data_IF_427477910202
#
_entry.id   IF_427477910202
#
_cell.length_a   1.000
_cell.length_b   1.000
_cell.length_c   1.000
_cell.angle_alpha   90.00
_cell.angle_beta   90.00
_cell.angle_gamma   90.00
#
_symmetry.space_group_name_H-M   'P 1'
#
loop_
_entity.id
_entity.type
_entity.pdbx_description
1 polymer ?
#
# COMPACT_ATOMS: atom_id res chain seq x y z
N UNK A 1 -51.02 -6.03 10.81
CA UNK A 1 -50.32 -5.41 12.14
C UNK A 1 -49.44 -6.25 13.12
N UNK A 2 -48.36 -7.11 12.86
CA UNK A 2 -46.92 -5.84 12.52
C UNK A 2 -45.88 -6.58 11.95
N UNK A 3 -45.55 -6.27 10.81
CA UNK A 3 -43.99 -6.69 10.47
C UNK A 3 -43.07 -6.81 11.26
N UNK A 4 -42.44 -8.06 11.79
CA UNK A 4 -41.04 -7.70 12.36
C UNK A 4 -39.79 -8.10 10.97
N UNK A 5 -39.21 -7.02 11.07
CA UNK A 5 -38.29 -6.57 9.98
C UNK A 5 -37.00 -6.67 11.25
N UNK A 6 -36.50 -7.83 11.08
CA UNK A 6 -35.04 -8.04 11.71
C UNK A 6 -34.04 -7.22 10.65
N UNK A 7 -33.74 -6.11 11.36
CA UNK A 7 -32.59 -5.46 10.90
C UNK A 7 -30.84 -6.26 10.87
N UNK A 8 -30.65 -6.38 10.70
CA UNK A 8 -29.31 -7.14 10.55
C UNK A 8 -28.16 -6.28 10.47
N UNK A 9 -27.75 -5.36 11.55
CA UNK A 9 -26.67 -4.75 11.85
C UNK A 9 -25.24 -5.56 11.54
N UNK A 10 -25.27 -5.16 10.31
CA UNK A 10 -23.35 -5.92 10.25
C UNK A 10 -22.44 -4.84 10.66
N UNK A 11 -22.22 -5.39 11.73
CA UNK A 11 -20.98 -4.81 12.51
C UNK A 11 -19.44 -4.77 11.82
N UNK A 12 -19.26 -3.55 11.15
CA UNK A 12 -17.91 -3.60 10.32
C UNK A 12 -16.97 -3.41 11.77
N UNK A 13 -16.53 -4.50 11.96
CA UNK A 13 -15.17 -4.58 12.87
C UNK A 13 -14.55 -3.91 12.15
N UNK A 14 -13.80 -2.52 13.42
CA UNK A 14 -12.55 -1.85 12.91
C UNK A 14 -11.37 -2.58 13.03
N UNK A 15 -10.72 -2.56 11.29
CA UNK A 15 -10.04 -2.70 11.44
C UNK A 15 -8.41 -2.62 12.02
N UNK A 16 -8.48 -3.08 13.84
CA UNK A 16 -6.99 -2.22 14.50
C UNK A 16 -6.74 -1.88 13.64
N UNK A 17 -6.09 -0.79 13.66
CA UNK A 17 -4.34 0.06 13.19
C UNK A 17 -3.49 -0.60 14.55
N UNK A 18 -2.87 -1.79 14.15
CA UNK A 18 -1.55 -1.59 14.80
C UNK A 18 -0.98 -0.84 15.27
N UNK A 19 -1.21 0.73 16.12
CA UNK A 19 -0.34 1.43 16.48
C UNK A 19 1.21 0.93 17.01
N UNK A 20 2.33 0.45 16.28
CA UNK A 20 3.44 0.30 17.40
C UNK A 20 4.10 1.62 18.01
N UNK A 21 4.10 2.34 19.11
CA UNK A 21 4.89 3.26 18.99
C UNK A 21 4.53 4.44 18.42
N UNK A 22 4.03 4.60 17.80
CA UNK A 22 3.60 5.88 17.23
C UNK A 22 4.07 5.86 15.56
N UNK A 23 4.22 4.85 15.26
CA UNK A 23 3.88 4.36 13.78
C UNK A 23 2.50 4.13 13.27
N UNK A 24 1.48 4.11 12.49
CA UNK A 24 0.52 4.21 11.86
C UNK A 24 0.37 3.38 10.55
N UNK A 25 -0.52 2.60 10.39
CA UNK A 25 -0.57 2.54 8.57
C UNK A 25 -2.03 2.77 8.51
N UNK A 26 -2.25 3.57 7.24
CA UNK A 26 -3.97 3.92 7.16
C UNK A 26 -3.78 2.94 5.47
N UNK A 27 -5.25 2.55 4.91
CA UNK A 27 -5.51 2.38 3.81
C UNK A 27 -4.79 0.79 2.92
N UNK A 28 -3.99 0.24 3.84
CA UNK A 28 -3.31 -0.79 3.24
C UNK A 28 -3.99 -1.99 2.43
N UNK A 29 -3.62 -2.08 1.35
CA UNK A 29 -3.87 -2.65 0.51
C UNK A 29 -2.72 -4.01 -0.35
N UNK A 30 -3.20 -5.20 -0.77
CA UNK A 30 -2.41 -5.68 -1.65
C UNK A 30 -3.14 -6.11 -3.44
N UNK A 31 -2.49 -5.91 -4.15
CA UNK A 31 -3.02 -6.09 -5.43
C UNK A 31 -1.96 -7.07 -6.53
N UNK A 32 -2.17 -8.17 -6.97
CA UNK A 32 -1.66 -8.81 -7.44
C UNK A 32 -1.49 -8.15 -8.97
N UNK A 33 -0.62 -8.50 -9.46
CA UNK A 33 0.26 -7.97 -11.01
C UNK A 33 -0.05 -9.10 -11.63
N UNK A 34 -0.04 -10.20 -11.55
CA UNK A 34 0.22 -11.53 -12.10
C UNK A 34 0.58 -12.53 -11.15
N UNK A 35 0.09 -13.79 -11.73
CA UNK A 35 0.42 -15.16 -10.43
C UNK A 35 1.65 -15.18 -9.53
N UNK A 36 2.81 -14.29 -9.93
CA UNK A 36 3.62 -14.66 -9.12
C UNK A 36 4.36 -13.28 -8.42
N UNK A 37 3.49 -12.26 -8.72
CA UNK A 37 4.13 -10.66 -8.28
C UNK A 37 2.65 -9.90 -8.29
N UNK A 38 3.15 -8.85 -6.60
CA UNK A 38 2.36 -8.05 -6.36
C UNK A 38 2.64 -6.83 -5.85
N UNK A 39 1.92 -5.99 -5.58
CA UNK A 39 2.16 -4.71 -5.33
C UNK A 39 1.40 -4.71 -3.99
N UNK A 40 2.53 -3.95 -2.38
CA UNK A 40 1.44 -3.50 -1.29
C UNK A 40 1.81 -2.21 -0.97
N UNK A 41 0.67 -1.51 -1.05
CA UNK A 41 0.31 -0.09 -1.22
C UNK A 41 -0.67 0.59 -0.05
N UNK A 42 -0.03 1.42 0.93
CA UNK A 42 -0.55 1.77 2.46
C UNK A 42 -0.22 2.83 2.62
N UNK A 43 -0.74 4.03 3.33
CA UNK A 43 -0.25 5.08 4.59
C UNK A 43 0.34 4.94 5.12
N UNK A 44 1.83 5.54 5.28
CA UNK A 44 2.62 5.28 6.36
C UNK A 44 2.27 7.09 8.00
N UNK A 45 1.76 6.62 8.61
CA UNK A 45 1.61 7.80 9.32
C UNK A 45 2.76 7.90 10.65
N UNK A 46 3.35 8.38 10.77
CA UNK A 46 4.53 8.63 11.62
C UNK A 46 3.98 10.10 12.92
N UNK A 47 3.37 9.73 13.57
CA UNK A 47 3.11 10.37 14.76
C UNK A 47 4.16 10.36 16.00
N UNK A 48 5.48 10.12 15.73
CA UNK A 48 6.33 10.02 16.65
C UNK A 48 6.74 11.90 16.11
N UNK A 49 7.78 12.31 17.50
CA UNK A 49 9.05 13.46 17.08
C UNK A 49 10.08 12.87 16.69
N UNK A 50 10.35 12.09 15.97
CA UNK A 50 11.71 11.54 15.22
C UNK A 50 11.19 10.59 13.81
N UNK A 51 12.29 11.15 12.95
CA UNK A 51 11.95 10.76 11.60
C UNK A 51 12.32 8.83 11.84
N UNK A 52 11.20 8.23 10.81
CA UNK A 52 11.95 6.43 11.01
C UNK A 52 11.75 6.58 8.99
N UNK A 53 12.61 5.57 9.20
CA UNK A 53 13.04 5.13 7.32
C UNK A 53 12.36 3.87 7.48
N UNK A 54 11.69 3.65 6.29
CA UNK A 54 10.88 2.08 6.23
C UNK A 54 12.23 1.51 5.16
N UNK A 55 13.01 0.72 5.74
CA UNK A 55 14.28 0.35 5.23
C UNK A 55 13.99 -1.33 4.61
N UNK A 56 12.82 -1.78 5.10
CA UNK A 56 12.16 -3.14 4.14
C UNK A 56 11.04 -3.53 4.73
N UNK A 57 10.73 -4.51 3.75
CA UNK A 57 9.72 -5.15 4.29
C UNK A 57 9.52 -6.73 4.11
N UNK A 58 8.84 -7.53 4.40
CA UNK A 58 9.11 -9.60 4.54
C UNK A 58 7.88 -9.83 4.99
N UNK A 59 6.98 -10.85 3.91
CA UNK A 59 6.41 -11.47 4.32
C UNK A 59 6.62 -13.04 3.68
N UNK A 60 5.87 -13.68 4.33
CA UNK A 60 5.55 -15.53 4.09
C UNK A 60 4.90 -15.94 2.63
N UNK A 61 3.93 -14.54 2.11
CA UNK A 61 3.38 -14.82 1.06
C UNK A 61 4.53 -15.35 -0.04
N UNK A 62 5.26 -14.46 0.14
CA UNK A 62 6.52 -14.57 -1.23
C UNK A 62 8.17 -14.63 -0.71
N UNK A 63 8.52 -15.23 -1.76
CA UNK A 63 10.00 -15.02 -1.67
C UNK A 63 10.86 -13.94 -1.30
N UNK A 64 10.61 -13.27 -2.56
CA UNK A 64 11.24 -11.76 -1.85
C UNK A 64 10.42 -9.98 -1.67
N UNK A 65 10.50 -10.09 -0.85
CA UNK A 65 10.05 -8.40 -0.93
C UNK A 65 11.10 -7.19 -1.00
N UNK A 66 10.71 -6.05 -1.83
CA UNK A 66 11.50 -5.09 -2.21
C UNK A 66 10.70 -4.00 -1.64
N UNK A 67 11.35 -2.49 -1.71
CA UNK A 67 10.84 -1.59 -1.72
C UNK A 67 11.30 -1.07 -3.04
N UNK A 68 10.38 -0.66 -3.99
CA UNK A 68 9.88 0.45 -5.50
C UNK A 68 10.18 1.45 -5.10
N UNK A 69 10.35 2.16 -5.62
CA UNK A 69 10.76 3.58 -6.19
C UNK A 69 10.04 3.85 -7.69
N UNK A 70 9.19 5.30 -8.02
CA UNK A 70 9.75 5.44 -9.60
C UNK A 70 10.37 6.82 -9.60
N UNK A 71 11.42 6.64 -10.61
CA UNK A 71 12.50 7.16 -10.77
C UNK A 71 12.27 7.97 -12.38
N UNK A 72 11.97 8.97 -12.49
CA UNK A 72 11.67 9.92 -13.79
C UNK A 72 13.35 9.58 -14.33
N UNK A 73 14.08 8.96 -15.39
CA UNK A 73 15.31 9.30 -15.84
C UNK A 73 14.82 9.39 -17.43
N UNK A 74 15.81 10.63 -17.86
CA UNK A 74 15.06 11.02 -19.12
C UNK A 74 13.72 10.64 -19.79
N UNK A 75 12.95 11.10 -18.95
CA UNK A 75 11.66 11.15 -19.40
C UNK A 75 11.15 9.44 -19.42
N UNK A 76 11.32 8.36 -19.32
CA UNK A 76 10.82 7.87 -18.72
C UNK A 76 10.70 7.21 -17.08
N UNK A 77 9.45 6.92 -16.69
CA UNK A 77 9.03 6.47 -15.68
C UNK A 77 9.96 4.98 -15.52
N UNK A 78 10.49 4.92 -14.88
CA UNK A 78 11.11 3.66 -14.25
C UNK A 78 11.21 2.83 -12.60
N UNK A 79 10.17 1.91 -12.76
CA UNK A 79 10.13 1.18 -11.60
C UNK A 79 11.67 1.09 -11.47
N UNK A 80 12.21 0.91 -9.43
CA UNK A 80 13.40 0.42 -9.57
C UNK A 80 13.47 0.45 -7.54
N UNK A 81 14.18 -0.60 -7.63
CA UNK A 81 14.68 -1.02 -6.18
C UNK A 81 15.22 0.10 -5.55
N UNK A 82 14.55 0.78 -4.35
CA UNK A 82 15.06 1.56 -3.17
C UNK A 82 16.29 1.22 -1.94
N UNK A 83 17.56 1.47 -2.37
CA UNK A 83 18.36 0.74 -1.40
C UNK A 83 18.69 1.92 -0.32
N UNK A 84 17.99 2.93 -0.12
CA UNK A 84 18.26 4.07 0.73
C UNK A 84 16.67 3.71 1.93
N UNK A 85 15.65 3.47 1.00
CA UNK A 85 14.44 3.19 1.93
C UNK A 85 13.65 4.41 1.90
N UNK A 86 12.23 4.61 2.52
CA UNK A 86 11.32 5.80 2.45
C UNK A 86 11.31 6.32 3.92
N UNK A 87 12.48 7.48 3.88
CA UNK A 87 11.85 8.59 5.09
C UNK A 87 10.56 8.99 5.44
N UNK A 88 10.66 8.76 6.37
CA UNK A 88 9.00 9.52 6.76
C UNK A 88 9.69 10.60 8.26
N UNK A 89 9.51 11.59 7.88
CA UNK A 89 9.59 13.08 8.85
C UNK A 89 8.61 12.59 9.86
N UNK A 90 8.87 13.28 11.39
CA UNK A 90 8.18 13.40 12.51
C UNK A 90 6.75 13.93 11.93
N UNK A 91 5.59 13.57 12.87
CA UNK A 91 4.74 13.82 12.69
C UNK A 91 3.92 14.40 10.83
N UNK A 92 4.77 13.20 10.43
CA UNK A 92 4.29 13.16 8.38
C UNK A 92 3.96 12.06 8.28
N UNK A 93 3.28 11.84 7.14
CA UNK A 93 2.64 10.81 6.02
C UNK A 93 3.13 10.57 4.74
N UNK A 94 3.65 9.56 4.73
CA UNK A 94 4.42 8.53 3.23
C UNK A 94 3.60 7.43 3.00
N UNK A 95 3.31 8.07 1.33
CA UNK A 95 2.06 7.58 0.86
C UNK A 95 2.96 6.26 -0.25
N UNK A 96 2.16 5.29 -0.01
CA UNK A 96 3.02 3.97 -1.04
C UNK A 96 1.69 3.62 -1.75
N UNK A 97 1.65 3.78 -3.09
CA UNK A 97 0.98 4.24 -4.22
C UNK A 97 0.95 3.93 -5.32
N UNK A 98 0.15 3.87 -6.16
CA UNK A 98 0.44 3.24 -7.44
C UNK A 98 0.65 4.67 -8.56
N UNK A 99 1.97 4.43 -9.21
CA UNK A 99 2.80 5.37 -9.32
C UNK A 99 3.87 5.78 -8.57
N UNK A 100 3.93 5.97 -7.61
CA UNK A 100 4.75 6.40 -6.80
C UNK A 100 5.32 5.10 -5.89
N UNK A 101 6.00 4.98 -5.15
CA UNK A 101 6.46 4.35 -4.05
C UNK A 101 5.72 2.99 -3.77
N UNK A 102 6.18 1.62 -3.68
CA UNK A 102 5.55 1.02 -3.10
C UNK A 102 6.34 -0.39 -2.79
N UNK A 103 5.29 -1.20 -2.01
CA UNK A 103 6.31 -2.96 -1.67
C UNK A 103 6.31 -3.72 -2.83
N UNK A 104 7.21 -4.03 -3.34
CA UNK A 104 6.88 -5.45 -4.29
C UNK A 104 7.43 -6.42 -3.50
N UNK A 105 6.33 -7.26 -4.35
CA UNK A 105 6.39 -9.34 -3.63
C UNK A 105 6.62 -10.04 -5.23
N UNK A 106 7.39 -11.03 -4.75
CA UNK A 106 8.49 -11.54 -6.04
C UNK A 106 8.22 -12.90 -5.61
N UNK A 107 8.15 -13.71 -6.50
CA UNK A 107 7.79 -15.00 -6.14
C UNK A 107 6.73 -15.77 -5.50
N UNK A 108 5.43 -15.14 -5.25
CA UNK A 108 4.37 -15.20 -4.75
C UNK A 108 4.42 -16.97 -4.56
N UNK A 109 4.35 -17.14 -3.67
CA UNK A 109 4.21 -18.68 -3.14
C UNK A 109 3.01 -19.32 -3.76
N UNK A 110 1.40 -18.50 -3.60
CA UNK A 110 0.10 -18.98 -4.67
C UNK A 110 -0.34 -17.51 -4.82
N UNK A 111 -1.72 -17.88 -6.01
CA UNK A 111 -1.99 -16.96 -6.46
C UNK A 111 -2.78 -16.16 -5.35
N UNK A 112 -2.50 -14.44 -5.36
CA UNK A 112 -3.54 -13.78 -4.59
C UNK A 112 -4.92 -13.66 -4.87
N UNK A 113 -5.81 -14.23 -4.38
CA UNK A 113 -7.68 -13.67 -4.59
C UNK A 113 -8.36 -12.63 -4.05
N UNK A 114 -8.53 -11.94 -4.91
CA UNK A 114 -9.96 -10.86 -4.19
C UNK A 114 -10.38 -11.43 -2.59
N UNK A 115 -10.00 -10.64 -1.44
CA UNK A 115 -10.24 -11.07 0.22
C UNK A 115 -9.27 -12.06 0.82
N UNK A 116 -8.41 -12.04 -0.22
CA UNK A 116 -7.22 -12.67 0.43
C UNK A 116 -6.81 -12.03 1.72
N UNK A 117 -5.64 -11.90 2.67
CA UNK A 117 -5.30 -11.37 3.35
C UNK A 117 -3.23 -11.54 3.45
N UNK A 118 -3.00 -10.82 3.20
CA UNK A 118 -1.09 -10.96 3.28
C UNK A 118 -1.26 -10.11 3.88
N UNK A 119 0.04 -10.69 4.89
CA UNK A 119 1.19 -10.78 6.03
C UNK A 119 2.38 -9.75 5.67
N UNK A 120 2.32 -8.69 6.37
CA UNK A 120 3.87 -8.04 6.13
C UNK A 120 4.32 -7.17 6.79
N UNK A 121 5.56 -7.58 7.44
CA UNK A 121 6.49 -7.15 8.58
C UNK A 121 6.70 -5.92 7.55
N UNK A 122 7.24 -4.41 8.18
CA UNK A 122 7.26 -3.26 7.99
C UNK A 122 8.82 -3.41 8.59
N UNK A 123 10.03 -3.34 8.09
CA UNK A 123 11.20 -2.56 8.98
C UNK A 123 11.67 -1.45 8.75
N UNK A 124 11.59 -0.54 9.93
CA UNK A 124 11.55 0.83 10.06
C UNK A 124 13.43 0.76 10.47
N UNK A 125 14.01 0.18 10.93
CA UNK A 125 15.42 -0.14 11.08
C UNK A 125 14.95 0.27 12.74
N UNK A 126 15.90 1.01 12.90
CA UNK A 126 16.26 1.84 14.51
C UNK A 126 14.70 2.15 15.27
N UNK A 127 13.53 2.71 14.31
CA UNK A 127 12.55 2.52 14.88
C UNK A 127 11.56 1.18 15.12
N UNK A 128 11.85 0.29 14.96
CA UNK A 128 11.51 -1.03 14.68
C UNK A 128 10.41 -1.49 13.59
N UNK A 129 10.01 -3.09 14.34
CA UNK A 129 9.07 -3.57 13.13
C UNK A 129 7.59 -3.57 13.54
N UNK A 130 6.59 -3.01 12.08
CA UNK A 130 5.40 -3.37 12.47
C UNK A 130 5.19 -4.23 11.53
N UNK A 131 3.68 -4.83 12.37
CA UNK A 131 3.20 -5.96 11.20
C UNK A 131 1.96 -5.33 11.18
N UNK A 132 1.80 -5.95 10.08
CA UNK A 132 0.78 -5.35 8.82
C UNK A 132 0.05 -6.28 8.02
N UNK A 133 -1.59 -6.19 8.26
CA UNK A 133 -2.47 -7.03 7.46
C UNK A 133 -3.05 -6.28 6.29
N UNK A 134 -2.80 -6.69 4.65
CA UNK A 134 -3.44 -5.87 3.80
C UNK A 134 -4.28 -7.04 3.35
N UNK A 135 -5.54 -6.61 2.98
CA UNK A 135 -6.51 -7.16 2.04
C UNK A 135 -5.91 -7.40 0.55
N UNK A 136 -6.02 -8.14 0.27
CA UNK A 136 -6.05 -8.52 -1.36
C UNK A 136 -7.26 -7.81 -1.95
N UNK A 137 -7.04 -6.17 -2.48
CA UNK A 137 -7.88 -5.92 -3.63
C UNK A 137 -7.51 -5.75 -5.03
N UNK A 138 -8.08 -6.69 -6.20
CA UNK A 138 -7.65 -6.41 -6.94
C UNK A 138 -7.95 -5.42 -8.15
N UNK A 139 -9.46 -4.75 -7.49
CA UNK A 139 -10.22 -4.17 -8.12
C UNK A 139 -10.14 -2.55 -7.86
N UNK A 140 -9.03 -2.39 -7.04
CA UNK A 140 -8.82 -1.29 -6.38
C UNK A 140 -8.02 -0.08 -7.21
N UNK A 141 -9.12 0.98 -8.07
CA UNK A 141 -8.54 1.64 -8.97
C UNK A 141 -7.50 2.75 -8.24
N UNK A 142 -5.96 3.62 -8.59
CA UNK A 142 -5.80 4.22 -8.22
C UNK A 142 -6.77 5.52 -7.53
N UNK A 143 -6.59 6.19 -6.25
CA UNK A 143 -7.42 7.13 -6.31
C UNK A 143 -6.53 8.27 -7.09
N UNK A 144 -7.82 8.91 -8.20
CA UNK A 144 -7.84 9.82 -8.92
C UNK A 144 -6.50 11.57 -8.72
N UNK A 145 -5.77 10.35 -9.40
CA UNK A 145 -3.98 11.11 -9.36
C UNK A 145 -5.09 12.06 -10.88
N UNK A 146 -5.66 13.45 -10.28
CA UNK A 146 -6.09 14.58 -11.31
C UNK A 146 -5.41 14.35 -12.65
N UNK A 147 -5.52 13.75 -13.53
CA UNK A 147 -5.56 13.71 -14.77
C UNK A 147 -6.30 14.43 -15.57
N UNK A 148 -5.74 15.76 -15.20
CA UNK A 148 -5.78 16.87 -15.98
C UNK A 148 -5.75 16.57 -17.62
N UNK A 149 -6.92 15.91 -18.08
CA UNK A 149 -6.97 15.38 -19.50
C UNK A 149 -7.47 16.61 -20.46
N UNK A 150 -6.53 17.73 -20.52
CA UNK A 150 -5.88 18.77 -21.22
C UNK A 150 -6.98 18.22 -22.34
N UNK A 151 -7.77 18.99 -23.02
CA UNK A 151 -9.14 19.25 -23.69
C UNK A 151 -8.73 18.86 -25.41
N UNK A 152 -8.36 17.71 -25.93
CA UNK A 152 -8.64 17.17 -27.10
C UNK A 152 -9.50 17.65 -28.06
N UNK A 153 -9.61 19.30 -28.43
CA UNK A 153 -10.32 19.23 -29.42
C UNK A 153 -10.30 18.82 -30.47
N UNK A 154 -11.05 17.97 -31.42
CA UNK A 154 -11.05 17.43 -32.15
C UNK A 154 -12.17 18.31 -33.10
N UNK A 155 -11.85 19.62 -33.59
CA UNK A 155 -12.33 20.21 -34.33
C UNK A 155 -11.85 20.41 -35.73
N UNK A 156 -12.51 19.34 -36.41
CA UNK A 156 -12.67 19.00 -37.77
C UNK A 156 -12.88 20.27 -38.36
N UNK A 157 -11.93 20.34 -39.70
CA UNK A 157 -12.51 21.60 -41.04
C UNK A 157 -10.69 21.75 -41.55
#
# INVERSE_FOLDING_TARGET
>A
MKLYVCAALAAMMPLTAFAHDGMAVEDAYVRSTNPKTAGAFMVLDNHRKVACTLVGASSDAAERVELHTHQEADGIMKMMKDEDGFPIDPEARHALDRGGDHIMMMGLTQPLADGDVVKLVLDFGDCGTLDVEAPVDNQRTPAEASMDMGEMDHSSH
#
